data_IF_984409744007
#
_entry.id   IF_984409744007
#
_cell.length_a   1.000
_cell.length_b   1.000
_cell.length_c   1.000
_cell.angle_alpha   90.00
_cell.angle_beta   90.00
_cell.angle_gamma   90.00
#
_symmetry.space_group_name_H-M   'P 1'
#
loop_
_entity.id
_entity.type
_entity.pdbx_description
1 polymer ?
#
# COMPACT_ATOMS: atom_id res chain seq x y z
N UNK A 1 24.39 9.89 -13.88
CA UNK A 1 23.40 9.13 -14.46
C UNK A 1 23.19 7.72 -13.86
N UNK A 2 24.69 6.82 -12.67
CA UNK A 2 24.17 5.72 -12.24
C UNK A 2 23.00 6.11 -11.16
N UNK A 3 23.58 7.27 -10.43
CA UNK A 3 22.70 7.93 -9.20
C UNK A 3 21.10 7.55 -9.14
N UNK A 4 20.77 8.06 -10.61
CA UNK A 4 19.57 8.30 -11.34
C UNK A 4 18.37 6.95 -11.65
N UNK A 5 19.61 6.39 -12.31
CA UNK A 5 18.83 4.62 -12.45
C UNK A 5 18.74 3.56 -11.48
N UNK A 6 19.70 3.56 -10.78
CA UNK A 6 19.44 3.31 -9.06
C UNK A 6 18.33 3.85 -8.32
N UNK A 7 18.21 4.99 -8.47
CA UNK A 7 16.84 5.82 -7.92
C UNK A 7 15.41 5.26 -8.64
N UNK A 8 15.66 5.18 -9.85
CA UNK A 8 14.21 4.77 -10.21
C UNK A 8 14.32 2.97 -10.32
N UNK A 9 15.37 2.14 -10.56
CA UNK A 9 15.09 1.08 -9.94
C UNK A 9 14.95 0.87 -8.77
N UNK A 10 15.02 1.51 -7.08
CA UNK A 10 15.07 1.52 -6.21
C UNK A 10 13.30 1.90 -6.02
N UNK A 11 12.75 3.18 -6.55
CA UNK A 11 11.37 2.65 -6.59
C UNK A 11 10.18 1.69 -7.32
N UNK A 12 10.73 1.70 -8.42
CA UNK A 12 9.93 0.32 -8.83
C UNK A 12 10.22 -1.26 -8.42
N UNK A 13 11.18 -1.41 -7.49
CA UNK A 13 11.34 -2.26 -6.47
C UNK A 13 10.87 -2.42 -5.20
N UNK A 14 10.12 -0.52 -4.30
CA UNK A 14 9.29 -0.87 -3.64
C UNK A 14 8.21 -0.67 -4.23
N UNK A 15 7.49 -0.43 -5.17
CA UNK A 15 6.22 -0.39 -6.12
C UNK A 15 5.93 -2.07 -6.34
N UNK A 16 6.99 -2.57 -6.58
CA UNK A 16 6.71 -4.68 -6.67
C UNK A 16 6.82 -5.54 -5.55
N UNK A 17 7.21 -4.82 -4.42
CA UNK A 17 7.36 -5.63 -3.01
C UNK A 17 5.94 -4.57 -2.03
N UNK A 18 5.05 -3.51 -2.49
CA UNK A 18 4.22 -3.11 -1.81
C UNK A 18 3.11 -3.76 -2.70
N UNK A 19 3.03 -4.00 -4.17
CA UNK A 19 2.19 -4.92 -4.86
C UNK A 19 1.17 -6.19 -4.19
N UNK A 20 2.60 -6.60 -3.76
CA UNK A 20 2.72 -8.23 -2.69
C UNK A 20 1.95 -8.03 -1.65
N UNK A 21 0.84 -7.12 -1.35
CA UNK A 21 0.42 -6.87 -0.13
C UNK A 21 -1.40 -8.09 -0.33
N UNK A 22 -0.92 -9.21 0.05
CA UNK A 22 -2.09 -10.80 0.34
C UNK A 22 -3.11 -10.59 1.02
N UNK A 23 -2.43 -9.34 2.39
CA UNK A 23 -3.86 -9.15 3.10
C UNK A 23 -4.41 -8.47 3.08
N UNK A 24 -3.78 -7.19 2.03
CA UNK A 24 -4.48 -6.31 1.45
C UNK A 24 -5.48 -6.71 0.80
N UNK A 25 -5.63 -7.26 -0.24
CA UNK A 25 -6.50 -7.99 -1.17
C UNK A 25 -7.86 -8.69 -1.15
N UNK A 26 -7.46 -9.44 0.63
CA UNK A 26 -8.81 -10.10 1.09
C UNK A 26 -8.86 -9.28 2.45
N UNK A 27 -8.22 -8.89 3.24
CA UNK A 27 -8.68 -7.74 4.31
C UNK A 27 -10.05 -7.77 5.06
N UNK A 28 -11.11 -7.42 3.51
CA UNK A 28 -12.49 -7.89 4.45
C UNK A 28 -12.87 -9.23 4.46
N UNK A 29 -12.66 -10.25 3.44
CA UNK A 29 -13.21 -11.53 4.05
C UNK A 29 -11.95 -11.80 4.96
N UNK A 30 -11.00 -11.57 5.36
CA UNK A 30 -10.59 -12.03 7.00
C UNK A 30 -10.85 -11.53 8.20
N UNK A 31 -11.31 -10.51 8.15
CA UNK A 31 -12.45 -9.49 8.89
C UNK A 31 -14.02 -10.34 9.37
N UNK A 32 -14.52 -10.64 8.33
CA UNK A 32 -15.15 -11.45 7.83
C UNK A 32 -15.57 -12.85 8.49
N UNK A 33 -14.15 -13.41 8.13
CA UNK A 33 -13.63 -15.22 8.38
C UNK A 33 -13.70 -14.82 10.16
N UNK A 34 -13.10 -13.43 10.76
CA UNK A 34 -12.87 -13.39 12.31
C UNK A 34 -14.26 -13.31 12.54
N UNK A 35 -15.61 -13.01 12.36
CA UNK A 35 -16.87 -12.64 12.67
C UNK A 35 -17.26 -11.68 12.76
N UNK A 36 -16.45 -10.07 12.33
CA UNK A 36 -16.65 -8.87 12.06
C UNK A 36 -17.89 -8.40 10.81
N UNK A 37 -19.05 -7.84 11.14
CA UNK A 37 -20.51 -7.33 10.28
C UNK A 37 -19.84 -7.09 9.42
N UNK A 38 -20.33 -7.05 8.35
CA UNK A 38 -20.62 -5.86 6.85
C UNK A 38 -20.70 -4.73 7.18
N UNK A 39 -21.24 -4.02 8.15
CA UNK A 39 -21.00 -2.62 8.81
C UNK A 39 -20.18 -2.16 9.57
N UNK A 40 -19.24 -3.19 10.19
CA UNK A 40 -18.28 -3.06 11.16
C UNK A 40 -17.28 -2.79 9.77
N UNK A 41 -17.15 -3.35 8.65
CA UNK A 41 -15.99 -3.61 7.71
C UNK A 41 -15.99 -2.53 7.06
N UNK A 42 -16.80 -2.14 6.76
CA UNK A 42 -17.60 -0.51 5.79
C UNK A 42 -16.96 0.04 6.76
N UNK A 43 -17.09 0.43 8.17
CA UNK A 43 -17.13 1.71 8.94
C UNK A 43 -15.27 1.25 9.11
N UNK A 44 -14.50 0.35 8.59
CA UNK A 44 -13.32 0.48 8.78
C UNK A 44 -12.51 0.92 7.70
N UNK A 45 -13.78 0.70 6.72
CA UNK A 45 -12.96 1.41 4.89
C UNK A 45 -13.39 2.58 5.20
N UNK A 46 -14.41 3.48 5.59
CA UNK A 46 -14.84 4.51 5.87
C UNK A 46 -13.47 5.36 6.51
N UNK A 47 -13.06 5.08 7.72
CA UNK A 47 -12.00 5.50 8.42
C UNK A 47 -10.42 5.49 7.77
N UNK A 48 -10.25 4.58 6.77
CA UNK A 48 -9.84 4.52 5.73
C UNK A 48 -9.20 6.13 4.94
N UNK A 49 -10.50 6.03 4.37
CA UNK A 49 -10.48 6.70 3.07
C UNK A 49 -11.08 8.21 3.75
N UNK A 50 -11.36 8.51 5.09
CA UNK A 50 -11.70 9.86 5.77
C UNK A 50 -10.26 10.26 6.05
N UNK A 51 -9.43 8.80 6.75
CA UNK A 51 -8.18 9.39 7.16
C UNK A 51 -7.51 9.80 5.60
N UNK A 52 -7.30 9.28 4.51
CA UNK A 52 -6.48 9.70 3.79
C UNK A 52 -6.98 11.04 2.97
N UNK A 53 -7.90 10.97 2.77
CA UNK A 53 -8.93 12.82 2.78
C UNK A 53 -8.24 13.54 3.49
N UNK A 54 -8.40 13.58 5.09
CA UNK A 54 -7.64 14.50 5.64
C UNK A 54 -6.01 14.54 5.96
N UNK A 55 -5.41 13.54 5.55
CA UNK A 55 -4.24 13.66 5.51
C UNK A 55 -3.76 13.87 4.25
N UNK A 56 -3.91 13.74 3.08
CA UNK A 56 -3.72 14.00 1.72
C UNK A 56 -2.69 15.26 1.60
N UNK A 57 -2.96 16.69 1.76
CA UNK A 57 -2.38 17.68 1.46
C UNK A 57 -1.39 17.71 2.59
N UNK A 58 -1.46 17.56 3.84
CA UNK A 58 -0.56 17.55 5.13
C UNK A 58 0.61 16.73 4.26
N UNK A 59 -0.03 15.60 3.81
CA UNK A 59 1.29 14.48 3.88
C UNK A 59 2.20 15.23 2.64
N UNK A 60 1.85 15.45 1.86
CA UNK A 60 2.43 16.55 0.54
C UNK A 60 3.26 17.90 1.05
N UNK A 61 2.56 18.89 2.21
CA UNK A 61 3.51 19.63 2.66
C UNK A 61 4.64 19.05 3.64
N UNK A 62 4.52 18.23 4.29
CA UNK A 62 5.52 17.10 5.21
C UNK A 62 6.57 16.53 3.92
N UNK A 63 6.03 16.28 2.67
CA UNK A 63 6.74 15.52 2.01
C UNK A 63 7.85 16.97 1.05
N UNK A 64 7.31 18.03 1.01
CA UNK A 64 8.05 18.90 0.28
C UNK A 64 9.09 19.74 1.63
N UNK A 65 8.56 19.63 2.79
CA UNK A 65 9.30 20.45 3.64
C UNK A 65 10.58 19.08 4.78
N UNK A 66 10.26 18.15 4.28
CA UNK A 66 11.38 17.04 5.18
C UNK A 66 12.06 16.02 4.48
N UNK A 67 11.55 16.15 2.81
CA UNK A 67 11.76 15.66 1.73
C UNK A 67 11.56 14.27 1.33
N UNK A 68 11.09 14.21 -0.31
CA UNK A 68 10.50 12.99 -0.49
C UNK A 68 10.87 11.66 0.46
N UNK A 69 12.16 11.37 -0.28
CA UNK A 69 12.79 10.57 0.77
C UNK A 69 12.75 9.41 1.70
N UNK A 70 12.46 10.50 2.67
CA UNK A 70 11.89 10.68 4.26
C UNK A 70 10.71 10.08 4.19
N UNK A 71 9.75 10.62 3.29
CA UNK A 71 8.37 10.09 3.24
C UNK A 71 8.17 8.54 2.53
N UNK A 72 8.97 8.44 1.92
CA UNK A 72 8.78 6.61 1.15
C UNK A 72 9.29 5.55 2.38
N UNK A 73 10.16 6.55 3.15
CA UNK A 73 10.59 6.03 4.68
C UNK A 73 9.63 5.35 5.86
N UNK A 74 9.04 6.76 5.94
CA UNK A 74 7.83 6.83 7.11
C UNK A 74 6.56 5.72 6.40
N UNK A 75 6.85 6.00 5.00
CA UNK A 75 5.37 5.35 4.32
C UNK A 75 5.34 4.01 4.71
N UNK A 76 6.48 3.03 4.53
CA UNK A 76 6.98 1.75 4.57
C UNK A 76 6.79 1.71 6.40
N UNK A 77 7.09 2.88 7.02
CA UNK A 77 7.33 1.97 8.37
C UNK A 77 5.73 2.47 8.97
N UNK A 78 4.39 2.94 8.30
CA UNK A 78 3.29 3.33 8.86
C UNK A 78 3.00 1.95 8.17
N UNK A 79 2.66 1.23 7.32
CA UNK A 79 2.68 0.28 6.53
C UNK A 79 2.57 -1.05 6.81
N UNK A 80 4.05 -1.26 7.77
CA UNK A 80 4.64 -2.04 9.15
C UNK A 80 3.73 -2.17 9.85
N UNK A 81 4.00 -1.34 10.58
CA UNK A 81 3.26 -0.71 11.98
C UNK A 81 1.18 -1.47 11.64
N UNK A 82 0.47 -1.20 10.84
CA UNK A 82 -0.46 -1.28 9.78
C UNK A 82 -0.87 -2.64 10.21
N UNK A 83 -0.10 -3.34 9.30
CA UNK A 83 -0.43 -4.67 9.22
C UNK A 83 -0.09 -4.90 10.32
N UNK A 84 1.11 -5.12 11.24
CA UNK A 84 1.06 -5.35 12.72
C UNK A 84 -0.14 -5.44 13.71
N UNK A 85 -0.63 -4.09 13.54
CA UNK A 85 -2.12 -3.55 14.27
C UNK A 85 -3.31 -4.77 13.74
N UNK A 86 -3.46 -4.73 12.34
CA UNK A 86 -4.59 -5.31 12.24
C UNK A 86 -4.03 -7.02 12.39
N UNK A 87 -2.93 -7.61 11.78
CA UNK A 87 -3.06 -8.94 12.83
C UNK A 87 -2.91 -8.93 14.13
N UNK A 88 -2.85 -8.07 15.46
CA UNK A 88 -2.95 -7.93 16.48
C UNK A 88 -4.61 -7.41 17.25
N UNK A 89 -5.28 -6.91 16.13
CA UNK A 89 -6.45 -6.17 16.54
C UNK A 89 -7.21 -7.27 16.85
N UNK A 90 -8.19 -7.48 17.87
CA UNK A 90 -9.25 -7.82 18.35
C UNK A 90 -10.90 -7.00 18.08
N UNK A 91 -10.43 -6.10 18.23
CA UNK A 91 -12.17 -5.12 18.39
C UNK A 91 -11.49 -4.31 17.14
N UNK A 92 -12.89 -3.43 16.60
CA UNK A 92 -13.37 -2.89 15.73
C UNK A 92 -12.30 -1.75 16.13
N UNK A 93 -12.34 -1.36 17.09
CA UNK A 93 -10.44 -0.19 17.46
C UNK A 93 -9.82 -0.25 16.74
N UNK A 94 -9.52 -1.21 17.28
CA UNK A 94 -7.85 -1.85 16.63
C UNK A 94 -7.71 -1.79 15.08
N UNK A 95 -8.79 -2.35 14.23
CA UNK A 95 -8.81 -2.48 13.00
C UNK A 95 -9.31 -1.30 12.41
N UNK A 96 -9.45 0.36 13.18
CA UNK A 96 -9.64 1.27 12.40
C UNK A 96 -8.50 2.24 13.00
N UNK A 97 -7.84 1.75 14.02
CA UNK A 97 -6.46 1.92 13.89
C UNK A 97 -5.57 1.59 12.92
N UNK A 98 -5.60 0.40 12.48
CA UNK A 98 -4.85 -0.32 11.64
C UNK A 98 -5.33 0.39 10.24
N UNK A 99 -6.19 0.89 10.00
CA UNK A 99 -6.92 1.79 8.75
C UNK A 99 -6.31 2.81 8.72
N UNK A 100 -6.53 3.54 9.62
CA UNK A 100 -5.39 5.16 9.43
C UNK A 100 -4.21 5.17 9.31
N UNK A 101 -3.37 4.23 10.02
CA UNK A 101 -1.99 3.81 10.01
C UNK A 101 -1.69 3.50 8.27
N UNK A 102 -2.81 2.30 8.08
CA UNK A 102 -2.55 2.69 6.77
C UNK A 102 -2.58 3.70 5.37
N UNK A 103 -3.44 4.40 5.67
CA UNK A 103 -4.08 5.13 5.13
C UNK A 103 -2.78 6.93 5.07
N UNK A 104 -2.15 6.93 6.43
CA UNK A 104 -1.14 7.76 6.32
C UNK A 104 0.05 7.28 5.29
N UNK A 105 0.46 6.22 5.54
CA UNK A 105 1.11 5.31 4.45
C UNK A 105 0.58 5.15 3.73
N UNK A 106 -0.20 5.55 3.28
CA UNK A 106 -0.57 5.29 1.69
C UNK A 106 -0.21 6.68 1.14
N UNK A 107 -0.83 7.78 1.72
CA UNK A 107 -0.78 9.36 1.72
C UNK A 107 0.86 9.92 1.21
N UNK A 108 1.44 9.32 2.26
CA UNK A 108 3.45 9.48 2.44
C UNK A 108 3.34 8.75 0.99
N UNK A 109 3.06 8.17 0.47
CA UNK A 109 3.73 6.72 -0.88
C UNK A 109 3.36 7.81 -1.92
N UNK A 110 2.16 7.77 -1.82
CA UNK A 110 1.18 8.37 -3.05
C UNK A 110 2.23 9.44 -3.43
N UNK A 111 2.00 10.58 -3.25
CA UNK A 111 2.45 11.61 -3.55
C UNK A 111 4.18 11.94 -3.65
N UNK A 112 5.07 11.27 -2.85
CA UNK A 112 6.33 11.19 -2.70
C UNK A 112 7.03 10.55 -3.94
N UNK A 113 6.69 9.34 -4.35
CA UNK A 113 6.89 8.37 -5.28
C UNK A 113 6.80 9.12 -6.62
N UNK A 114 5.74 9.69 -7.19
CA UNK A 114 5.32 10.33 -8.26
C UNK A 114 6.71 11.74 -8.55
N UNK A 115 6.74 12.39 -7.45
CA UNK A 115 7.58 13.89 -7.34
C UNK A 115 8.74 13.69 -7.20
N UNK A 116 9.38 12.42 -6.73
CA UNK A 116 10.57 12.16 -6.87
C UNK A 116 11.26 11.71 -7.86
N UNK A 117 9.90 10.99 -8.55
CA UNK A 117 10.46 10.01 -9.78
C UNK A 117 10.56 11.40 -10.78
N UNK A 118 9.58 12.12 -10.89
CA UNK A 118 9.38 13.26 -11.96
C UNK A 118 10.79 14.14 -11.33
N UNK A 119 11.22 14.51 -10.41
CA UNK A 119 12.43 15.12 -10.41
C UNK A 119 14.10 14.64 -10.14
N UNK A 120 13.44 13.41 -10.43
CA UNK A 120 14.83 12.35 -11.21
C UNK A 120 15.09 12.89 -12.35
N UNK A 121 14.33 12.84 -13.00
CA UNK A 121 14.35 12.71 -14.66
C UNK A 121 14.32 14.07 -15.03
N UNK A 122 13.96 14.95 -14.36
CA UNK A 122 13.71 16.61 -14.64
C UNK A 122 15.54 17.02 -14.32
N UNK A 123 15.78 16.37 -13.31
CA UNK A 123 17.55 16.66 -13.04
C UNK A 123 18.90 16.36 -14.19
N UNK A 124 17.94 15.11 -14.73
CA UNK A 124 18.59 15.01 -16.37
C UNK A 124 18.04 15.57 -17.58
N UNK A 125 17.32 16.70 -17.49
CA UNK A 125 16.59 16.79 -18.41
C UNK A 125 15.70 16.04 -19.41
N UNK A 126 15.45 14.55 -18.94
CA UNK A 126 14.86 13.62 -19.31
C UNK A 126 13.04 13.66 -18.90
N UNK A 127 12.70 15.01 -18.72
CA UNK A 127 11.28 14.77 -17.93
C UNK A 127 10.16 13.71 -19.33
N UNK A 128 10.53 13.93 -20.73
CA UNK A 128 9.73 13.22 -21.78
C UNK A 128 10.01 11.67 -21.32
N UNK A 129 10.59 11.21 -20.86
CA UNK A 129 10.95 9.62 -19.79
C UNK A 129 9.38 9.43 -19.05
N UNK A 130 8.97 10.40 -18.22
CA UNK A 130 8.49 10.13 -16.84
C UNK A 130 6.91 9.67 -16.97
N UNK A 131 6.36 9.81 -18.82
CA UNK A 131 5.04 8.82 -19.08
C UNK A 131 5.18 7.71 -19.13
N UNK A 132 6.68 7.44 -19.64
CA UNK A 132 6.90 5.58 -19.67
C UNK A 132 6.88 5.36 -18.57
N UNK A 133 8.18 5.99 -17.39
CA UNK A 133 7.93 5.89 -16.01
C UNK A 133 6.58 5.03 -15.28
N UNK A 134 5.67 6.24 -15.47
CA UNK A 134 3.89 6.41 -14.41
C UNK A 134 3.39 4.52 -14.97
N UNK A 135 3.40 4.55 -16.45
CA UNK A 135 3.16 4.10 -17.44
C UNK A 135 3.84 2.13 -16.63
N UNK A 136 4.73 2.09 -16.60
CA UNK A 136 5.75 1.20 -16.40
C UNK A 136 5.26 0.90 -14.32
N UNK A 137 5.39 1.65 -13.96
CA UNK A 137 4.87 1.96 -12.49
C UNK A 137 3.80 1.29 -12.11
N UNK A 138 2.27 1.78 -12.87
CA UNK A 138 1.12 1.63 -13.11
C UNK A 138 1.33 -0.01 -13.14
N UNK A 139 1.59 -0.31 -14.56
CA UNK A 139 1.43 -1.61 -15.06
C UNK A 139 2.44 -3.24 -14.20
N UNK A 140 3.71 -2.41 -13.05
CA UNK A 140 4.16 -3.42 -12.13
C UNK A 140 3.14 -3.27 -11.00
N UNK A 141 2.71 -2.52 -10.73
CA UNK A 141 1.51 -1.99 -9.26
C UNK A 141 0.36 -3.21 -9.57
N UNK A 142 -0.21 -3.23 -10.84
CA UNK A 142 -1.49 -3.96 -11.36
C UNK A 142 -0.71 -5.27 -11.77
N UNK A 143 0.03 -5.79 -11.77
CA UNK A 143 0.67 -6.98 -11.95
C UNK A 143 0.38 -7.58 -10.64
N UNK A 144 1.44 -7.24 -10.15
CA UNK A 144 1.24 -7.39 -8.42
C UNK A 144 0.02 -7.99 -7.59
N UNK A 145 -0.88 -6.75 -7.62
CA UNK A 145 -1.84 -6.62 -7.32
C UNK A 145 -2.86 -7.97 -7.71
N UNK A 146 -3.28 -8.61 -8.91
CA UNK A 146 -3.54 -9.39 -9.70
C UNK A 146 -2.87 -10.70 -9.32
N UNK A 147 -1.52 -11.04 -9.72
CA UNK A 147 -0.70 -11.99 -8.52
C UNK A 147 -1.12 -12.31 -7.10
N UNK A 148 -1.09 -11.01 -6.44
CA UNK A 148 -1.32 -11.34 -4.87
C UNK A 148 -3.26 -11.68 -4.46
N UNK A 149 -3.92 -11.37 -5.61
CA UNK A 149 -5.28 -11.44 -5.73
C UNK A 149 -5.66 -12.86 -5.86
N UNK A 150 -4.75 -13.57 -7.00
CA UNK A 150 -4.99 -14.69 -7.25
C UNK A 150 -4.50 -15.75 -6.35
N UNK A 151 -3.07 -15.73 -5.68
CA UNK A 151 -2.58 -16.53 -4.48
C UNK A 151 -3.56 -16.70 -3.81
N UNK A 152 -4.36 -15.29 -3.14
CA UNK A 152 -5.57 -14.92 -2.05
C UNK A 152 -6.59 -15.89 -2.23
N UNK A 153 -6.92 -15.79 -3.23
CA UNK A 153 -8.45 -16.78 -3.54
C UNK A 153 -7.80 -17.89 -3.66
N UNK A 154 -6.66 -18.53 -4.75
CA UNK A 154 -6.00 -19.97 -4.09
C UNK A 154 -5.79 -20.50 -2.56
N UNK A 155 -5.38 -19.82 -1.72
CA UNK A 155 -5.54 -19.97 -0.58
C UNK A 155 -6.81 -20.13 -0.04
N UNK A 156 -7.42 -19.07 0.07
CA UNK A 156 -9.39 -19.35 0.66
C UNK A 156 -9.78 -20.27 -0.13
N UNK A 157 -9.33 -21.10 -1.54
CA UNK A 157 -9.76 -22.35 -1.82
C UNK A 157 -9.39 -23.58 -0.98
N UNK A 158 -7.96 -23.29 -0.96
CA UNK A 158 -6.98 -25.08 -0.35
C UNK A 158 -7.92 -24.61 1.36
N UNK A 159 -7.61 -23.46 1.74
CA UNK A 159 -7.80 -23.42 3.80
C UNK A 159 -8.83 -24.26 3.55
N UNK A 160 -10.20 -24.06 3.45
CA UNK A 160 -11.57 -24.95 3.93
C UNK A 160 -11.69 -26.33 3.85
N UNK A 161 -10.53 -26.63 2.59
CA UNK A 161 -10.80 -28.32 2.21
C UNK A 161 -9.64 -28.92 3.04
N UNK A 162 -8.53 -27.95 3.32
CA UNK A 162 -7.29 -28.34 4.21
C UNK A 162 -7.66 -28.21 5.70
N UNK A 163 -8.76 -27.97 6.01
CA UNK A 163 -9.27 -27.22 7.36
C UNK A 163 -9.79 -29.08 8.05
N UNK A 164 -11.35 -28.80 7.03
CA UNK A 164 -12.27 -29.88 6.84
C UNK A 164 -11.70 -30.88 6.02
N UNK A 165 -10.15 -31.29 6.62
CA UNK A 165 -9.71 -32.86 6.24
C UNK A 165 -10.39 -34.07 7.34
N UNK A 166 -11.81 -33.98 6.99
CA UNK A 166 -12.62 -35.86 7.21
C UNK A 166 -13.08 -35.86 6.08
N UNK A 167 -12.56 -36.61 5.42
CA UNK A 167 -12.89 -37.95 4.00
C UNK A 167 -13.62 -36.58 3.17
#
# INVERSE_FOLDING_TARGET
MFTIKRQICLIYSITALGSLQFAGSCWAALLAARGFSLTQIGLAEAVFHLTSLLFEVPSGVIADVFGRKRCMIASQCMSAMASVAMMLSGSIGGVCIAMALSALGYNFASGAREALAYESLKQCGQQSAYERFAVNDTTIWRIGTALSTLCTGAALWIGPRAAYGVD
#
